data_IF_412592562306
#
_entry.id   IF_412592562306
#
_cell.length_a   1.000
_cell.length_b   1.000
_cell.length_c   1.000
_cell.angle_alpha   90.00
_cell.angle_beta   90.00
_cell.angle_gamma   90.00
#
_symmetry.space_group_name_H-M   'P 1'
#
loop_
_entity.id
_entity.type
_entity.pdbx_description
1 polymer ?
#
# COMPACT_ATOMS: atom_id res chain seq x y z
N UNK A 1 43.24 12.08 31.42
CA UNK A 1 42.66 11.58 31.09
C UNK A 1 43.00 10.31 30.80
N UNK A 2 41.82 9.25 31.32
CA UNK A 2 42.29 7.96 31.33
C UNK A 2 42.57 7.55 29.90
N UNK A 3 43.29 6.19 30.20
CA UNK A 3 43.53 5.87 28.59
C UNK A 3 42.26 5.59 28.22
N UNK A 4 40.72 4.95 28.87
CA UNK A 4 39.81 4.67 27.96
C UNK A 4 39.23 5.67 27.44
N UNK A 5 39.54 6.90 28.19
CA UNK A 5 38.93 8.28 27.69
C UNK A 5 39.45 8.63 26.43
N UNK A 6 40.84 8.35 25.92
CA UNK A 6 41.54 8.46 24.87
C UNK A 6 41.22 7.77 23.85
N UNK A 7 40.89 6.03 23.95
CA UNK A 7 40.38 5.72 23.21
C UNK A 7 38.71 5.43 22.50
N UNK A 8 37.92 5.89 23.63
CA UNK A 8 36.96 6.61 23.08
C UNK A 8 36.93 7.81 22.08
N UNK A 9 37.72 8.97 22.49
CA UNK A 9 38.04 9.66 21.82
C UNK A 9 38.15 9.74 20.30
N UNK A 10 39.32 8.68 20.07
CA UNK A 10 39.76 7.85 18.96
C UNK A 10 38.42 7.44 17.96
N UNK A 11 37.62 6.89 19.03
CA UNK A 11 36.83 6.08 18.15
C UNK A 11 35.73 7.26 17.89
N UNK A 12 35.38 8.09 18.60
CA UNK A 12 34.28 9.47 17.85
C UNK A 12 34.96 10.12 16.76
N UNK A 13 36.31 10.26 16.81
CA UNK A 13 36.63 10.78 15.17
C UNK A 13 37.36 10.05 13.86
N UNK A 14 36.87 8.62 14.42
CA UNK A 14 36.34 7.78 13.35
C UNK A 14 35.03 7.43 12.48
N UNK A 15 34.31 7.69 14.19
CA UNK A 15 32.58 7.58 13.53
C UNK A 15 32.51 8.84 13.07
N UNK A 16 33.37 10.31 12.72
CA UNK A 16 33.03 11.20 12.16
C UNK A 16 33.19 10.87 10.68
N UNK A 17 34.54 10.35 10.76
CA UNK A 17 34.81 9.99 9.04
C UNK A 17 34.04 9.15 8.57
N UNK A 18 33.50 8.41 9.50
CA UNK A 18 32.60 6.66 8.75
C UNK A 18 31.24 7.83 8.93
N UNK A 19 30.89 8.52 9.37
CA UNK A 19 29.54 9.54 9.06
C UNK A 19 29.63 10.02 8.09
N UNK A 20 30.24 10.38 7.51
CA UNK A 20 30.50 11.39 5.49
C UNK A 20 30.86 10.12 4.99
N UNK A 21 31.88 9.46 4.98
CA UNK A 21 31.93 7.97 4.27
C UNK A 21 30.19 7.38 3.55
N UNK A 22 29.91 7.49 5.02
CA UNK A 22 28.38 6.52 4.86
C UNK A 22 27.13 7.67 4.14
N UNK A 23 27.44 8.98 4.45
CA UNK A 23 26.57 9.54 3.14
C UNK A 23 26.61 9.76 2.37
N UNK A 24 28.09 10.14 1.39
CA UNK A 24 28.53 9.81 0.37
C UNK A 24 27.97 8.60 -0.39
N UNK A 25 28.36 7.29 0.19
CA UNK A 25 27.75 5.96 0.06
C UNK A 25 26.33 5.89 -0.63
N UNK A 26 25.63 6.19 0.83
CA UNK A 26 23.99 6.32 0.59
C UNK A 26 23.62 7.30 -0.89
N UNK A 27 24.27 8.55 -1.21
CA UNK A 27 23.87 8.95 -2.51
C UNK A 27 23.97 8.65 -4.02
N UNK A 28 24.75 7.57 -3.61
CA UNK A 28 25.51 6.60 -5.21
C UNK A 28 24.74 5.35 -5.12
N UNK A 29 24.05 4.94 -4.10
CA UNK A 29 22.91 4.18 -3.78
C UNK A 29 21.48 4.42 -4.51
N UNK A 30 21.13 5.60 -3.75
CA UNK A 30 20.22 6.16 -4.42
C UNK A 30 20.66 6.37 -6.11
N UNK A 31 21.59 6.94 -6.05
CA UNK A 31 21.96 6.97 -7.99
C UNK A 31 21.62 5.71 -8.61
N UNK A 32 22.23 4.71 -8.18
CA UNK A 32 21.71 3.43 -8.57
C UNK A 32 20.42 2.85 -8.53
N UNK A 33 19.93 3.12 -7.64
CA UNK A 33 18.31 2.76 -7.62
C UNK A 33 17.58 3.97 -9.01
N UNK A 34 17.85 4.92 -8.98
CA UNK A 34 16.77 5.73 -10.15
C UNK A 34 17.48 4.94 -11.33
N UNK A 35 18.85 4.95 -11.65
CA UNK A 35 19.44 4.23 -12.90
C UNK A 35 18.95 3.37 -13.28
N UNK A 36 18.36 2.20 -12.00
CA UNK A 36 18.00 1.23 -12.38
C UNK A 36 16.59 0.74 -12.97
N UNK A 37 15.72 1.79 -11.80
CA UNK A 37 14.19 2.31 -12.00
C UNK A 37 14.21 2.71 -13.88
N UNK A 38 14.87 4.00 -14.19
CA UNK A 38 14.67 4.20 -15.76
C UNK A 38 15.13 3.27 -16.99
N UNK A 39 15.73 2.04 -16.52
CA UNK A 39 16.10 1.06 -18.00
C UNK A 39 15.72 -0.33 -16.94
N UNK A 40 14.58 -0.69 -16.32
CA UNK A 40 14.07 -1.36 -16.36
C UNK A 40 14.64 -2.45 -15.33
N UNK A 41 16.07 -2.58 -14.89
CA UNK A 41 16.78 -3.36 -14.33
C UNK A 41 16.41 -3.55 -12.66
N UNK A 42 16.31 -5.06 -12.23
CA UNK A 42 15.96 -5.62 -10.95
C UNK A 42 17.27 -5.02 -10.13
N UNK A 43 16.24 -4.34 -8.76
CA UNK A 43 17.38 -3.58 -7.18
C UNK A 43 18.40 -4.67 -6.89
N UNK A 44 17.77 -6.06 -7.12
CA UNK A 44 18.12 -7.00 -6.18
C UNK A 44 18.88 -7.98 -7.32
N UNK A 45 20.54 -8.40 -6.86
CA UNK A 45 21.64 -9.16 -7.46
C UNK A 45 22.11 -9.86 -6.39
N UNK A 46 21.66 -10.91 -6.21
CA UNK A 46 22.20 -11.80 -5.02
C UNK A 46 23.48 -12.21 -5.14
N UNK A 47 23.72 -12.12 -7.36
CA UNK A 47 25.46 -13.03 -7.58
C UNK A 47 26.03 -11.65 -7.28
N UNK A 48 26.03 -10.21 -7.86
CA UNK A 48 26.69 -9.25 -7.76
C UNK A 48 27.26 -9.20 -5.76
N UNK A 49 26.06 -9.50 -5.29
CA UNK A 49 26.26 -9.15 -3.27
C UNK A 49 27.13 -10.16 -3.12
N UNK A 50 26.99 -11.75 -3.42
CA UNK A 50 27.94 -12.67 -2.87
C UNK A 50 29.30 -12.19 -3.38
N UNK A 51 29.66 -11.80 -4.54
CA UNK A 51 30.60 -11.28 -4.60
C UNK A 51 31.42 -9.99 -4.02
N UNK A 52 30.57 -9.00 -4.60
CA UNK A 52 31.35 -7.89 -3.29
C UNK A 52 31.26 -8.41 -1.89
N UNK A 53 30.12 -9.01 -0.97
CA UNK A 53 30.99 -9.31 0.40
C UNK A 53 32.06 -9.98 -0.22
N UNK A 54 32.58 -11.07 -0.64
CA UNK A 54 33.41 -11.85 -0.91
C UNK A 54 34.88 -10.97 -1.28
N UNK A 55 34.79 -10.44 -1.94
CA UNK A 55 35.98 -9.27 -2.42
C UNK A 55 36.39 -8.21 -1.25
N UNK A 56 35.64 -7.83 -0.42
CA UNK A 56 35.20 -6.48 0.69
C UNK A 56 36.13 -7.39 1.56
N UNK A 57 35.74 -8.79 1.98
CA UNK A 57 35.96 -9.50 2.98
C UNK A 57 37.56 -9.97 3.25
N UNK A 58 37.85 -10.33 1.66
CA UNK A 58 38.76 -10.69 1.41
C UNK A 58 40.28 -9.50 1.32
N UNK A 59 39.64 -8.48 0.93
CA UNK A 59 40.80 -7.35 0.77
C UNK A 59 41.07 -6.95 2.34
N UNK A 60 40.14 -7.19 3.32
CA UNK A 60 40.71 -6.58 5.10
C UNK A 60 41.30 -8.09 5.67
N UNK A 61 42.53 -7.08 6.48
CA UNK A 61 43.85 -8.07 6.65
C UNK A 61 42.98 -9.11 7.60
N UNK A 62 43.84 -10.07 7.50
CA UNK A 62 43.18 -11.47 8.47
C UNK A 62 43.89 -11.13 10.02
N UNK A 63 42.69 -11.88 10.46
CA UNK A 63 43.21 -11.49 11.75
C UNK A 63 41.43 -11.83 13.10
N UNK A 64 41.47 -11.16 14.27
CA UNK A 64 40.00 -11.85 14.83
C UNK A 64 38.97 -10.59 14.78
N UNK A 65 39.23 -9.47 13.98
CA UNK A 65 38.05 -8.42 13.25
C UNK A 65 37.49 -8.72 12.12
N UNK A 66 38.42 -9.64 11.35
CA UNK A 66 37.57 -10.23 9.77
C UNK A 66 36.39 -10.13 9.56
N UNK A 67 35.89 -11.49 10.58
CA UNK A 67 35.04 -11.95 10.55
C UNK A 67 33.01 -11.03 11.26
N UNK A 68 34.15 -9.97 11.76
CA UNK A 68 32.93 -8.75 12.09
C UNK A 68 32.96 -7.76 10.58
N UNK A 69 34.00 -7.63 10.38
CA UNK A 69 34.23 -6.49 8.65
C UNK A 69 33.21 -7.30 8.11
N UNK A 70 33.39 -8.51 7.81
CA UNK A 70 32.40 -9.46 6.56
C UNK A 70 30.95 -8.48 7.01
N UNK A 71 30.47 -8.89 8.10
CA UNK A 71 29.28 -8.56 8.59
C UNK A 71 29.42 -7.11 8.67
N UNK A 72 30.01 -6.45 8.53
CA UNK A 72 29.36 -5.07 8.65
C UNK A 72 29.62 -4.68 7.50
N UNK A 73 30.21 -4.90 6.65
CA UNK A 73 30.21 -5.23 4.49
C UNK A 73 28.59 -5.59 4.24
N UNK A 74 27.72 -6.68 5.11
CA UNK A 74 26.50 -6.99 4.41
C UNK A 74 25.64 -6.57 5.12
N UNK A 75 25.34 -5.99 6.38
CA UNK A 75 24.71 -5.14 6.86
C UNK A 75 24.67 -3.60 6.52
N UNK A 76 25.82 -3.31 6.02
CA UNK A 76 26.03 -1.87 4.74
C UNK A 76 24.89 -2.11 3.42
N UNK A 77 25.29 -3.23 3.00
CA UNK A 77 24.42 -3.60 1.96
C UNK A 77 22.83 -3.94 2.11
N UNK A 78 22.82 -3.86 3.22
CA UNK A 78 21.14 -4.62 3.37
C UNK A 78 20.72 -3.12 3.69
N UNK A 79 21.32 -1.91 4.59
CA UNK A 79 20.99 -1.16 4.57
C UNK A 79 20.54 0.16 3.06
N UNK A 80 21.53 -0.36 2.36
CA UNK A 80 21.45 0.48 1.50
C UNK A 80 20.60 -0.43 0.38
N UNK A 81 20.26 -1.61 0.55
CA UNK A 81 18.65 -1.85 -0.52
C UNK A 81 17.51 -1.17 0.76
N UNK A 82 17.24 -1.29 1.72
CA UNK A 82 16.14 -0.95 2.73
C UNK A 82 15.95 0.94 1.83
N UNK A 83 17.25 1.63 1.80
CA UNK A 83 16.88 2.92 1.60
C UNK A 83 17.13 2.69 -0.13
N UNK A 84 17.56 2.48 -0.83
CA UNK A 84 16.71 2.13 -2.39
C UNK A 84 15.44 1.59 -2.42
N UNK A 85 14.92 0.66 -1.46
CA UNK A 85 13.55 0.33 -1.44
C UNK A 85 12.61 1.13 -1.34
N UNK A 86 13.27 2.29 -0.30
CA UNK A 86 12.50 3.52 0.37
C UNK A 86 12.20 4.33 -0.58
N UNK A 87 13.27 4.39 -1.48
CA UNK A 87 13.87 5.90 -2.43
C UNK A 87 13.07 5.29 -3.34
N UNK A 88 12.77 3.93 -4.22
CA UNK A 88 12.28 3.25 -5.38
C UNK A 88 10.97 3.36 -4.97
N UNK A 89 9.98 3.36 -3.82
CA UNK A 89 8.94 2.35 -3.55
C UNK A 89 8.37 1.77 -3.92
N UNK A 90 9.05 0.81 -4.10
CA UNK A 90 8.82 -0.61 -5.18
C UNK A 90 6.87 -0.81 -4.46
N UNK A 91 6.22 -1.16 -5.51
CA UNK A 91 4.99 -2.06 -5.31
C UNK A 91 4.93 -3.01 -4.35
N UNK A 92 4.61 -3.00 -2.68
CA UNK A 92 4.74 -3.88 -2.15
C UNK A 92 3.58 -4.57 -1.88
N UNK A 93 3.15 -5.80 -3.07
CA UNK A 93 1.94 -6.86 -2.71
C UNK A 93 2.23 -7.65 -1.96
N UNK A 94 0.64 -7.44 -0.83
CA UNK A 94 0.97 -8.26 0.16
C UNK A 94 -0.27 -9.18 -0.07
N UNK A 95 0.01 -10.73 -0.41
CA UNK A 95 -0.74 -11.82 -0.61
C UNK A 95 -1.92 -12.25 1.24
N UNK A 96 -3.16 -11.60 1.14
CA UNK A 96 -3.88 -11.83 2.24
C UNK A 96 -4.69 -13.49 1.65
N UNK A 97 -4.28 -14.53 2.60
CA UNK A 97 -4.91 -15.57 3.33
C UNK A 97 -5.90 -15.74 3.99
N UNK A 98 -7.37 -16.03 3.53
CA UNK A 98 -8.53 -16.00 4.17
C UNK A 98 -8.78 -17.34 3.86
N UNK A 99 -10.30 -17.92 4.67
CA UNK A 99 -11.10 -18.88 4.36
C UNK A 99 -11.32 -19.53 3.03
N UNK A 100 -11.33 -18.57 1.97
CA UNK A 100 -11.38 -18.57 0.45
C UNK A 100 -10.29 -18.35 -0.45
N UNK A 101 -10.32 -17.92 -1.94
CA UNK A 101 -8.69 -18.03 -2.72
C UNK A 101 -8.01 -16.79 -2.32
N UNK A 102 -8.35 -16.28 -0.98
CA UNK A 102 -7.29 -14.89 -0.87
C UNK A 102 -7.31 -14.17 -1.57
N UNK A 103 -7.04 -12.72 -1.55
CA UNK A 103 -6.75 -11.60 -2.65
C UNK A 103 -5.43 -10.69 -2.06
N UNK A 104 -4.96 -9.80 -3.35
CA UNK A 104 -3.52 -9.21 -3.06
C UNK A 104 -4.10 -7.59 -2.28
N UNK A 105 -3.01 -7.25 -1.45
CA UNK A 105 -3.46 -5.94 -1.25
C UNK A 105 -1.99 -5.37 -2.06
N UNK A 106 -1.89 -4.48 -2.95
CA UNK A 106 -1.46 -3.66 -3.75
C UNK A 106 -0.69 -2.19 -3.21
N UNK A 107 0.01 -1.65 -2.30
CA UNK A 107 0.56 -0.35 -1.84
C UNK A 107 1.35 -0.17 -3.14
N UNK A 108 1.22 1.04 -3.22
CA UNK A 108 1.76 1.55 -4.32
C UNK A 108 1.23 3.47 -4.67
N UNK A 109 2.59 4.49 -4.67
CA UNK A 109 2.29 5.85 -4.66
C UNK A 109 1.55 6.37 -6.38
N UNK A 110 0.69 6.79 -6.35
CA UNK A 110 0.07 6.87 -7.81
C UNK A 110 -0.82 5.83 -8.35
N UNK A 111 -1.17 4.88 -7.54
CA UNK A 111 -1.83 3.44 -7.77
C UNK A 111 -3.07 4.15 -8.35
N UNK A 112 -4.19 5.14 -8.22
CA UNK A 112 -5.09 5.31 -8.61
C UNK A 112 -4.73 6.19 -9.99
N UNK A 113 -3.26 6.67 -10.28
CA UNK A 113 -3.96 6.74 -11.48
C UNK A 113 -3.56 5.62 -12.77
N UNK A 114 -3.25 4.13 -12.09
CA UNK A 114 -3.52 3.25 -12.62
C UNK A 114 -4.37 1.95 -12.09
N UNK A 115 -5.37 2.58 -11.53
CA UNK A 115 -6.18 1.73 -11.13
C UNK A 115 -6.61 0.29 -12.16
N UNK A 116 -6.72 0.83 -13.63
CA UNK A 116 -7.15 0.10 -14.39
C UNK A 116 -6.13 -1.13 -14.90
N UNK A 117 -4.84 -0.88 -14.02
CA UNK A 117 -4.32 -2.21 -14.04
C UNK A 117 -4.48 -3.57 -13.09
N UNK A 118 -5.24 -2.80 -12.02
CA UNK A 118 -5.66 -3.44 -10.61
C UNK A 118 -7.16 -4.18 -10.97
N UNK A 119 -8.11 -3.06 -11.48
CA UNK A 119 -9.37 -4.05 -11.24
C UNK A 119 -10.04 -4.47 -13.11
N UNK A 120 -9.58 -5.84 -12.61
CA UNK A 120 -10.17 -7.20 -13.79
C UNK A 120 -11.69 -7.04 -13.56
N UNK A 121 -12.21 -6.48 -14.50
CA UNK A 121 -13.38 -6.66 -14.67
C UNK A 121 -13.91 -6.61 -16.15
N UNK A 122 -14.31 -7.64 -16.39
CA UNK A 122 -15.08 -8.27 -17.97
C UNK A 122 -16.41 -7.44 -18.58
N UNK A 123 -16.68 -6.38 -17.74
CA UNK A 123 -17.95 -5.57 -17.98
C UNK A 123 -18.04 -4.39 -17.28
N UNK A 124 -19.28 -3.79 -16.48
CA UNK A 124 -19.27 -2.66 -16.49
C UNK A 124 -18.67 -2.42 -14.64
N UNK A 125 -18.44 -1.69 -14.59
CA UNK A 125 -17.85 -0.82 -13.28
C UNK A 125 -18.64 0.43 -12.47
N UNK A 126 -18.79 -0.04 -11.12
CA UNK A 126 -19.68 1.44 -10.56
C UNK A 126 -18.68 1.33 -9.19
N UNK A 127 -18.25 2.47 -9.57
CA UNK A 127 -17.45 3.19 -8.16
C UNK A 127 -18.49 3.84 -7.09
N UNK A 128 -18.41 3.27 -6.07
CA UNK A 128 -18.92 3.94 -4.47
C UNK A 128 -17.81 5.02 -4.47
N UNK A 129 -18.63 6.26 -4.13
CA UNK A 129 -17.37 7.08 -3.11
C UNK A 129 -17.94 7.81 -1.78
N UNK A 130 -17.43 8.77 -1.24
CA UNK A 130 -18.39 9.64 -0.81
C UNK A 130 -18.12 11.40 -0.75
N UNK A 131 -18.62 11.92 -0.03
CA UNK A 131 -18.58 13.43 -0.78
C UNK A 131 -17.34 14.19 0.78
N UNK A 132 -16.53 13.49 1.51
CA UNK A 132 -15.48 14.06 1.81
C UNK A 132 -14.55 13.15 0.57
N UNK A 133 -14.10 12.41 0.29
CA UNK A 133 -13.54 12.14 -1.03
C UNK A 133 -13.27 13.14 -1.93
N UNK A 134 -12.04 13.68 -1.40
CA UNK A 134 -11.58 14.70 -2.70
C UNK A 134 -12.25 13.99 -4.22
N UNK A 135 -12.59 15.27 -5.09
CA UNK A 135 -13.21 14.47 -6.28
C UNK A 135 -11.94 14.45 -7.46
N UNK A 136 -11.00 14.80 -6.88
CA UNK A 136 -9.88 14.59 -7.89
C UNK A 136 -9.25 13.18 -7.86
N UNK A 137 -9.46 12.65 -6.97
CA UNK A 137 -9.19 11.14 -7.00
C UNK A 137 -10.76 10.21 -7.58
N UNK A 138 -11.38 10.51 -7.44
CA UNK A 138 -12.30 10.02 -8.07
C UNK A 138 -12.45 10.32 -9.67
N UNK A 139 -11.71 11.49 -10.17
CA UNK A 139 -11.24 11.92 -11.41
C UNK A 139 -10.10 11.23 -11.94
N UNK A 140 -8.74 10.57 -11.30
CA UNK A 140 -8.17 10.10 -11.41
C UNK A 140 -8.80 8.60 -11.33
N UNK A 141 -9.82 7.84 -10.96
CA UNK A 141 -9.81 6.37 -11.14
C UNK A 141 -10.77 6.14 -12.26
N UNK A 142 -11.79 7.34 -12.39
CA UNK A 142 -12.40 7.26 -13.58
C UNK A 142 -11.41 7.55 -15.04
N UNK A 143 -10.90 8.12 -15.35
CA UNK A 143 -9.65 8.42 -15.84
C UNK A 143 -8.80 7.19 -16.50
N UNK A 144 -8.53 6.38 -14.85
CA UNK A 144 -7.71 5.02 -15.02
C UNK A 144 -8.38 3.86 -16.09
N UNK A 145 -9.92 3.41 -15.56
CA UNK A 145 -10.80 3.10 -15.75
C UNK A 145 -11.25 2.67 -17.22
N UNK A 146 -10.91 3.84 -17.75
CA UNK A 146 -11.29 4.35 -19.53
C UNK A 146 -12.71 4.37 -19.54
N UNK A 147 -13.55 4.80 -18.68
CA UNK A 147 -15.02 4.59 -17.90
C UNK A 147 -15.79 3.73 -17.31
N UNK A 148 -16.47 4.85 -16.35
CA UNK A 148 -17.45 4.11 -15.28
C UNK A 148 -18.60 4.86 -14.79
N UNK A 149 -19.83 3.93 -14.31
CA UNK A 149 -20.59 4.32 -13.34
C UNK A 149 -19.72 5.28 -12.09
N UNK A 150 -20.64 6.12 -11.65
CA UNK A 150 -20.50 7.07 -9.95
C UNK A 150 -21.25 6.82 -9.48
N UNK A 151 -21.32 6.47 -8.04
CA UNK A 151 -22.50 6.84 -7.29
C UNK A 151 -21.27 7.40 -5.63
N UNK A 152 -21.94 9.22 -5.60
CA UNK A 152 -21.27 9.92 -4.72
C UNK A 152 -22.16 9.76 -3.49
N UNK A 153 -22.03 9.26 -1.79
CA UNK A 153 -22.53 8.87 -0.39
C UNK A 153 -22.43 10.25 0.15
N UNK A 154 -23.34 10.66 0.95
CA UNK A 154 -22.71 11.49 1.97
C UNK A 154 -21.70 10.78 2.86
N UNK A 155 -20.70 11.71 3.00
CA UNK A 155 -19.60 11.61 4.20
C UNK A 155 -20.05 10.85 5.55
N UNK A 156 -19.79 10.32 6.41
CA UNK A 156 -20.45 10.00 7.77
C UNK A 156 -20.65 8.39 8.07
N UNK A 157 -20.35 8.07 9.27
CA UNK A 157 -20.48 6.91 10.14
C UNK A 157 -22.36 6.27 9.55
N UNK A 158 -23.28 7.78 10.20
CA UNK A 158 -24.83 7.67 10.46
C UNK A 158 -24.86 7.47 8.27
N UNK A 159 -24.17 7.83 7.91
CA UNK A 159 -24.81 7.12 6.09
C UNK A 159 -24.46 5.27 6.19
N UNK A 160 -23.69 4.70 7.11
CA UNK A 160 -23.49 3.50 6.79
C UNK A 160 -24.46 2.57 7.52
N UNK A 161 -25.66 3.13 6.21
CA UNK A 161 -27.11 1.95 6.81
C UNK A 161 -27.64 1.56 5.35
N UNK A 162 -28.86 1.21 5.68
CA UNK A 162 -29.80 0.31 4.99
C UNK A 162 -30.10 1.29 3.71
N UNK A 163 -30.14 2.55 3.71
CA UNK A 163 -30.82 3.42 2.68
C UNK A 163 -29.94 3.69 1.68
N UNK A 164 -28.37 4.06 2.17
CA UNK A 164 -27.53 4.22 1.44
C UNK A 164 -27.14 2.71 0.81
N UNK A 165 -26.97 1.57 0.99
CA UNK A 165 -27.16 0.38 1.01
C UNK A 165 -27.54 -0.17 -0.23
N UNK A 166 -29.13 0.14 -0.33
CA UNK A 166 -30.34 0.45 -0.95
C UNK A 166 -29.90 1.03 -2.51
N UNK A 167 -29.34 2.97 -2.11
CA UNK A 167 -29.11 3.75 -3.36
C UNK A 167 -28.14 2.98 -4.24
N UNK A 168 -27.17 1.82 -4.19
CA UNK A 168 -25.86 1.10 -4.49
C UNK A 168 -26.49 0.20 -5.22
N UNK A 169 -27.45 -0.57 -4.60
CA UNK A 169 -28.44 -1.99 -5.23
C UNK A 169 -29.20 -1.11 -6.16
N UNK A 170 -29.94 -0.47 -6.07
CA UNK A 170 -30.54 0.71 -7.53
C UNK A 170 -29.74 1.04 -8.52
N UNK A 171 -28.76 1.71 -8.04
CA UNK A 171 -27.87 2.00 -9.38
C UNK A 171 -27.20 0.94 -10.22
N UNK A 172 -26.93 -0.11 -9.57
CA UNK A 172 -26.67 -1.55 -10.21
C UNK A 172 -27.83 -2.07 -11.08
N UNK A 173 -29.01 -2.25 -10.61
CA UNK A 173 -29.48 -2.47 -11.27
C UNK A 173 -30.25 -1.36 -12.69
N UNK A 174 -30.66 -0.33 -11.84
CA UNK A 174 -30.64 0.92 -12.81
C UNK A 174 -29.61 0.64 -14.40
N UNK A 175 -28.63 0.43 -13.74
CA UNK A 175 -27.42 0.51 -15.35
C UNK A 175 -27.13 -1.03 -16.00
N UNK A 176 -28.12 -1.81 -15.38
CA UNK A 176 -28.20 -3.33 -16.14
C UNK A 176 -26.61 -4.13 -15.86
N UNK A 177 -26.38 -4.26 -14.13
CA UNK A 177 -25.14 -4.64 -13.65
C UNK A 177 -25.47 -6.33 -13.61
N UNK A 178 -24.48 -6.86 -14.24
CA UNK A 178 -24.45 -8.22 -14.39
C UNK A 178 -23.61 -9.12 -13.16
N UNK A 179 -23.33 -9.98 -13.62
CA UNK A 179 -22.58 -11.03 -13.03
C UNK A 179 -20.88 -10.67 -12.56
N UNK A 180 -21.00 -10.23 -14.23
CA UNK A 180 -19.30 -10.34 -14.67
C UNK A 180 -18.87 -8.76 -13.96
N UNK A 181 -19.52 -8.15 -14.03
CA UNK A 181 -19.73 -6.50 -13.54
C UNK A 181 -18.43 -6.44 -12.40
N UNK A 182 -18.56 -4.89 -12.02
CA UNK A 182 -17.86 -5.08 -10.93
C UNK A 182 -18.47 -3.50 -10.04
N UNK A 183 -17.92 -3.83 -8.30
CA UNK A 183 -18.19 -2.71 -7.70
C UNK A 183 -16.48 -2.20 -7.07
N UNK A 184 -16.49 -1.07 -6.97
CA UNK A 184 -15.19 -0.08 -6.37
C UNK A 184 -15.29 0.53 -5.53
N UNK A 185 -15.10 0.46 -4.22
CA UNK A 185 -15.31 1.34 -2.86
C UNK A 185 -13.85 2.12 -3.16
N UNK A 186 -14.02 3.13 -3.47
CA UNK A 186 -13.11 4.48 -3.56
C UNK A 186 -13.39 5.29 -2.07
N UNK A 187 -13.12 4.97 -1.14
CA UNK A 187 -13.31 6.04 0.35
C UNK A 187 -12.96 5.02 1.65
N UNK A 188 -13.25 5.56 2.59
CA UNK A 188 -12.75 5.00 3.80
C UNK A 188 -13.50 4.00 4.22
N UNK A 189 -13.79 3.70 5.68
CA UNK A 189 -14.34 2.25 6.19
C UNK A 189 -15.90 1.95 5.34
N UNK A 190 -16.27 3.21 5.90
CA UNK A 190 -17.67 3.21 5.54
C UNK A 190 -18.05 2.86 4.18
N UNK A 191 -17.80 3.52 3.67
CA UNK A 191 -17.72 3.35 1.75
C UNK A 191 -17.59 1.54 1.68
N UNK A 192 -16.13 0.94 2.44
CA UNK A 192 -15.49 -0.20 2.27
C UNK A 192 -16.67 -1.13 2.27
N UNK A 193 -17.29 -1.23 3.10
CA UNK A 193 -18.10 -1.63 4.18
C UNK A 193 -19.41 -1.66 3.48
N UNK A 194 -19.92 -0.54 3.15
CA UNK A 194 -21.03 -0.08 2.81
C UNK A 194 -21.22 -1.30 0.81
N UNK A 195 -20.09 -0.53 0.05
CA UNK A 195 -20.25 -1.24 -1.10
C UNK A 195 -19.69 -2.38 -1.05
N UNK A 196 -18.63 -2.93 -0.23
CA UNK A 196 -18.53 -4.50 -0.08
C UNK A 196 -19.57 -5.23 -0.05
N UNK A 197 -20.72 -4.82 1.00
CA UNK A 197 -21.48 -5.45 1.16
C UNK A 197 -22.80 -5.63 -0.06
N UNK A 198 -23.28 -3.92 -0.54
CA UNK A 198 -23.92 -4.26 -1.68
C UNK A 198 -23.39 -4.89 -3.00
N UNK A 199 -21.99 -5.34 -2.73
CA UNK A 199 -21.75 -6.68 -3.91
C UNK A 199 -21.88 -7.94 -3.57
N UNK A 200 -21.63 -7.85 -2.30
CA UNK A 200 -21.83 -8.99 -1.67
C UNK A 200 -23.15 -9.80 -1.83
N UNK A 201 -24.75 -9.47 -2.15
CA UNK A 201 -25.76 -9.35 -1.69
C UNK A 201 -26.25 -8.97 -3.64
N UNK A 202 -25.69 -8.68 -4.18
CA UNK A 202 -26.19 -8.03 -5.75
C UNK A 202 -26.44 -9.29 -6.51
N UNK A 203 -26.56 -9.51 -7.03
CA UNK A 203 -26.86 -10.91 -8.41
C UNK A 203 -26.14 -12.19 -7.14
N UNK A 204 -26.15 -12.10 -6.02
CA UNK A 204 -25.84 -12.98 -5.11
C UNK A 204 -24.17 -13.15 -5.11
N UNK A 205 -23.50 -11.82 -5.48
CA UNK A 205 -22.02 -11.86 -5.13
C UNK A 205 -21.59 -11.31 -6.78
N UNK A 206 -21.16 -10.02 -6.68
CA UNK A 206 -20.09 -9.42 -7.55
C UNK A 206 -18.69 -9.50 -7.54
N UNK A 207 -18.11 -9.10 -8.49
CA UNK A 207 -16.91 -8.83 -7.97
C UNK A 207 -16.27 -7.13 -7.23
N UNK A 208 -15.64 -7.01 -6.03
CA UNK A 208 -15.89 -6.15 -5.56
C UNK A 208 -14.47 -5.61 -5.19
N UNK A 209 -13.87 -4.33 -5.75
CA UNK A 209 -12.30 -3.68 -5.19
C UNK A 209 -12.21 -2.85 -4.43
N UNK A 210 -11.45 -3.09 -3.53
CA UNK A 210 -10.98 -2.03 -2.07
C UNK A 210 -10.38 -0.89 -2.48
N UNK A 211 -10.96 -0.05 -2.55
CA UNK A 211 -9.64 1.46 -2.64
C UNK A 211 -9.63 2.58 -1.32
N UNK A 212 -8.47 1.72 -0.46
CA UNK A 212 -8.87 2.63 0.63
C UNK A 212 -8.12 3.70 0.65
N UNK A 213 -9.23 4.96 1.64
CA UNK A 213 -8.45 6.40 1.19
C UNK A 213 -8.40 7.16 2.18
N UNK A 214 -8.82 6.04 3.75
CA UNK A 214 -8.08 6.61 5.02
C UNK A 214 -7.11 5.62 5.79
N UNK A 215 -6.21 6.37 6.81
CA UNK A 215 -5.14 5.68 7.29
C UNK A 215 -6.19 4.51 8.18
N UNK A 216 -6.78 4.41 8.67
CA UNK A 216 -7.70 3.40 9.47
C UNK A 216 -7.92 2.18 8.54
N UNK A 217 -8.55 2.95 7.41
CA UNK A 217 -8.90 1.53 6.00
C UNK A 217 -7.73 0.90 5.77
N UNK A 218 -6.69 1.87 5.68
CA UNK A 218 -5.90 1.09 5.18
C UNK A 218 -5.05 0.32 5.81
N UNK A 219 -5.14 0.17 6.62
CA UNK A 219 -4.60 -0.84 8.04
C UNK A 219 -5.36 -1.79 8.71
N UNK A 220 -6.75 -1.44 8.78
CA UNK A 220 -7.90 -2.20 9.67
C UNK A 220 -8.83 -2.60 8.45
N UNK A 221 -9.47 -1.70 8.24
CA UNK A 221 -10.73 -2.21 7.71
C UNK A 221 -11.21 -2.46 6.38
N UNK A 222 -9.97 -2.18 5.50
CA UNK A 222 -9.64 -2.72 4.31
C UNK A 222 -9.41 -4.55 4.18
N UNK A 223 -8.86 -5.06 5.28
CA UNK A 223 -8.39 -6.35 5.05
C UNK A 223 -9.01 -7.45 6.00
N UNK A 224 -9.75 -8.58 5.76
CA UNK A 224 -10.34 -9.38 6.20
C UNK A 224 -11.65 -9.62 5.85
N UNK A 225 -12.31 -9.11 4.66
CA UNK A 225 -13.41 -9.56 4.29
C UNK A 225 -14.60 -8.90 5.17
N UNK A 226 -14.59 -8.29 6.11
CA UNK A 226 -15.92 -8.36 6.50
C UNK A 226 -16.69 -6.88 6.33
N UNK A 227 -17.60 -6.75 5.85
CA UNK A 227 -18.86 -5.70 5.06
C UNK A 227 -19.92 -5.80 5.92
N UNK A 228 -20.46 -4.67 5.99
CA UNK A 228 -21.37 -4.24 6.24
C UNK A 228 -22.48 -2.84 6.53
N UNK A 229 -23.60 -2.98 7.07
CA UNK A 229 -24.49 -1.97 7.49
C UNK A 229 -24.41 -1.71 9.29
N UNK A 230 -24.61 -0.44 9.58
CA UNK A 230 -24.83 -0.22 10.80
C UNK A 230 -27.00 -0.28 11.20
N UNK A 231 -27.38 -1.03 11.80
CA UNK A 231 -28.72 -0.70 11.83
C UNK A 231 -29.34 -0.89 13.38
N UNK A 232 -30.35 0.15 13.45
CA UNK A 232 -30.89 0.28 14.96
C UNK A 232 -30.02 0.72 15.85
N UNK A 233 -28.70 1.71 15.30
CA UNK A 233 -27.88 2.21 16.43
C UNK A 233 -26.65 1.36 16.91
N UNK A 234 -27.05 -0.31 16.63
CA UNK A 234 -26.13 -1.36 16.30
C UNK A 234 -25.22 -1.31 15.04
N UNK A 235 -23.96 -1.30 15.66
CA UNK A 235 -22.65 -0.98 14.82
C UNK A 235 -22.07 -2.50 14.00
N UNK A 236 -22.44 -2.40 12.64
CA UNK A 236 -22.06 -3.79 11.78
C UNK A 236 -22.57 -4.60 12.27
N UNK A 237 -24.01 -4.85 12.38
CA UNK A 237 -25.37 -5.84 12.96
C UNK A 237 -25.42 -6.16 11.63
N UNK A 238 -25.84 -5.90 10.16
CA UNK A 238 -26.10 -6.74 9.44
C UNK A 238 -24.99 -6.74 8.31
N UNK A 239 -24.48 -7.46 8.42
CA UNK A 239 -23.15 -7.94 6.87
C UNK A 239 -22.70 -9.37 6.45
N UNK A 240 -21.89 -9.43 5.52
CA UNK A 240 -21.41 -10.58 5.36
C UNK A 240 -19.81 -10.37 5.26
N UNK A 241 -19.35 -11.83 5.29
CA UNK A 241 -17.86 -12.10 5.17
C UNK A 241 -18.07 -12.39 3.56
N UNK A 242 -17.40 -11.12 3.08
CA UNK A 242 -16.84 -11.26 1.01
C UNK A 242 -15.67 -10.35 0.94
N UNK A 243 -15.09 -11.38 0.61
CA UNK A 243 -13.36 -10.96 0.27
C UNK A 243 -13.06 -10.16 -0.99
N UNK A 244 -12.69 -8.95 -0.97
CA UNK A 244 -12.63 -8.38 -2.72
C UNK A 244 -11.52 -9.18 -3.29
N UNK A 245 -11.79 -8.69 -4.67
CA UNK A 245 -10.79 -9.14 -5.22
C UNK A 245 -9.42 -8.83 -5.37
N UNK A 246 -9.03 -7.29 -5.31
CA UNK A 246 -8.10 -7.04 -4.50
C UNK A 246 -8.43 -5.33 -3.77
N UNK A 247 -7.32 -5.08 -3.00
CA UNK A 247 -7.22 -4.21 -2.15
C UNK A 247 -6.18 -3.05 -3.10
N UNK A 248 -6.00 -2.18 -3.44
CA UNK A 248 -5.59 -1.20 -3.67
C UNK A 248 -5.03 0.01 -2.86
N UNK A 249 -4.10 0.06 -2.06
CA UNK A 249 -3.33 1.36 -1.54
C UNK A 249 -2.70 2.59 -1.51
N UNK A 250 -2.88 3.41 -2.35
CA UNK A 250 -2.29 4.54 -2.89
C UNK A 250 -1.80 5.05 -1.39
N UNK A 251 -0.66 5.75 -1.22
CA UNK A 251 0.13 6.35 0.06
C UNK A 251 -0.21 8.09 -0.35
N UNK A 252 -0.34 8.29 -1.52
CA UNK A 252 -0.74 9.46 -1.72
C UNK A 252 -1.91 10.73 -1.58
N UNK A 253 -2.82 9.59 -1.32
CA UNK A 253 -4.56 9.61 -1.25
C UNK A 253 -4.27 10.74 0.54
N UNK A 254 -3.39 10.10 1.32
CA UNK A 254 -3.14 10.20 2.83
C UNK A 254 -3.36 11.86 2.76
N UNK A 255 -2.14 12.83 2.42
CA UNK A 255 -1.71 13.64 1.76
C UNK A 255 -3.01 14.93 1.79
N UNK A 256 -4.30 14.07 1.47
CA UNK A 256 -5.25 15.46 1.59
C UNK A 256 -6.53 15.17 3.10
N UNK A 257 -5.81 14.00 3.73
CA UNK A 257 -6.42 14.29 5.34
C UNK A 257 -6.25 14.83 6.15
N UNK A 258 -7.32 15.32 7.03
CA UNK A 258 -6.67 16.01 8.00
C UNK A 258 -6.10 15.18 8.80
N UNK A 259 -5.51 16.42 9.82
CA UNK A 259 -4.82 15.87 10.84
C UNK A 259 -5.33 14.55 11.84
N UNK A 260 -6.38 14.98 11.98
CA UNK A 260 -6.76 13.96 13.26
C UNK A 260 -7.27 12.81 12.95
N UNK A 261 -7.19 12.84 11.27
CA UNK A 261 -7.62 10.99 10.92
C UNK A 261 -6.16 10.42 10.47
N UNK A 262 -5.00 11.15 10.31
CA UNK A 262 -3.81 9.92 10.97
C UNK A 262 -3.12 9.74 11.96
N UNK A 263 -3.65 10.84 12.79
CA UNK A 263 -3.50 10.18 14.03
C UNK A 263 -4.11 9.63 14.79
N UNK A 264 -4.96 9.02 14.90
CA UNK A 264 -5.75 7.57 15.38
C UNK A 264 -5.23 6.27 14.76
#
# INVERSE_FOLDING_TARGET
>A
MDELEKARAKIDDIDKINAELFGARMEYAAKIALYKREHGLDVTDLTREAEVIRTRADAYPDGDTKKFYRENVRNTLNLSKKYQRALLCEDNEIFVSTGNDGYTVTVKRGALNELGKYVKSAGRILIVTDSGVPKQHLEKCVSSLGGCHTLVLPQGEENKNRDNLFRIIDKLYENGFTRSDCVVALGGGVVGDTAGFAASIYNRGISFYNVPTTLLSQVDSSVGGKVGVDYRGGKNLIGAFYDPKAVIIDPDVLQTLERRHIAN
#
